data_IF_271558138951
#
_entry.id   IF_271558138951
#
_cell.length_a   1.000
_cell.length_b   1.000
_cell.length_c   1.000
_cell.angle_alpha   90.00
_cell.angle_beta   90.00
_cell.angle_gamma   90.00
#
_symmetry.space_group_name_H-M   'P 1'
#
loop_
_entity.id
_entity.type
_entity.pdbx_description
1 polymer ?
#
# COMPACT_ATOMS: atom_id res chain seq x y z
N UNK A 1 21.44 -15.79 -6.32
CA UNK A 1 20.93 -14.34 -6.08
C UNK A 1 19.81 -13.63 -6.22
N UNK A 2 18.63 -13.44 -6.24
CA UNK A 2 17.08 -13.41 -6.38
C UNK A 2 16.13 -13.56 -6.26
N UNK A 3 15.93 -13.54 -4.70
CA UNK A 3 14.72 -13.38 -4.07
C UNK A 3 15.03 -11.81 -3.36
N UNK A 4 15.57 -11.01 -2.76
CA UNK A 4 15.91 -10.06 -2.73
C UNK A 4 15.46 -8.83 -3.39
N UNK A 5 15.15 -8.70 -4.46
CA UNK A 5 15.78 -7.73 -5.53
C UNK A 5 13.85 -7.63 -6.12
N UNK A 6 13.27 -9.12 -5.78
CA UNK A 6 12.13 -9.46 -6.35
C UNK A 6 11.02 -8.99 -5.32
N UNK A 7 11.48 -8.71 -3.93
CA UNK A 7 10.25 -8.21 -3.19
C UNK A 7 10.42 -6.85 -2.96
N UNK A 8 11.63 -6.10 -3.54
CA UNK A 8 11.86 -4.61 -3.22
C UNK A 8 10.76 -4.09 -3.78
N UNK A 9 11.34 -5.42 -5.59
CA UNK A 9 10.28 -4.29 -6.85
C UNK A 9 8.72 -4.55 -6.90
N UNK A 10 8.51 -5.41 -6.27
CA UNK A 10 6.96 -5.58 -5.46
C UNK A 10 6.52 -4.74 -4.57
N UNK A 11 6.97 -4.60 -3.50
CA UNK A 11 6.92 -3.45 -2.56
C UNK A 11 6.53 -2.40 -3.23
N UNK A 12 7.82 -1.28 -4.15
CA UNK A 12 7.40 -0.26 -4.54
C UNK A 12 6.39 -0.20 -4.95
N UNK A 13 5.78 -1.09 -6.29
CA UNK A 13 4.68 -1.11 -7.17
C UNK A 13 3.55 -0.91 -5.99
N UNK A 14 3.51 -1.72 -5.26
CA UNK A 14 2.25 -1.65 -4.14
C UNK A 14 1.93 -0.22 -3.39
N UNK A 15 3.13 0.36 -3.42
CA UNK A 15 2.88 1.70 -2.80
C UNK A 15 2.59 2.86 -3.67
N UNK A 16 3.28 2.65 -4.64
CA UNK A 16 3.03 3.50 -6.16
C UNK A 16 1.51 3.80 -6.38
N UNK A 17 0.64 2.10 -6.31
CA UNK A 17 -0.73 2.08 -6.71
C UNK A 17 -1.64 2.43 -5.46
N UNK A 18 -1.15 2.26 -4.27
CA UNK A 18 -1.70 3.26 -2.95
C UNK A 18 -1.93 4.44 -3.26
N UNK A 19 -0.80 5.02 -3.73
CA UNK A 19 -0.47 6.42 -3.51
C UNK A 19 -1.58 7.29 -5.19
N UNK A 20 -1.56 6.06 -6.44
CA UNK A 20 -1.94 6.20 -6.66
C UNK A 20 -3.88 6.47 -6.80
N UNK A 21 -4.07 5.67 -6.21
CA UNK A 21 -5.80 5.03 -5.92
C UNK A 21 -5.95 6.19 -4.63
N UNK A 22 -5.38 6.91 -4.01
CA UNK A 22 -5.72 7.81 -3.19
C UNK A 22 -5.77 9.19 -4.12
N UNK A 23 -5.00 9.33 -5.16
CA UNK A 23 -5.39 10.91 -5.99
C UNK A 23 -6.46 10.73 -6.89
N UNK A 24 -6.86 9.68 -6.84
CA UNK A 24 -7.93 8.96 -7.98
C UNK A 24 -9.34 9.25 -7.22
N UNK A 25 -9.16 8.79 -5.53
CA UNK A 25 -10.46 9.30 -4.81
C UNK A 25 -10.91 10.47 -4.81
N UNK A 26 -9.80 11.67 -4.99
CA UNK A 26 -10.50 13.07 -4.51
C UNK A 26 -10.98 13.31 -5.74
N UNK A 27 -10.77 12.95 -7.30
CA UNK A 27 -11.85 13.17 -8.41
C UNK A 27 -12.69 12.22 -9.28
N UNK A 28 -13.27 11.08 -8.66
CA UNK A 28 -14.14 10.19 -8.89
C UNK A 28 -15.18 10.62 -8.31
N UNK A 29 -16.65 9.93 -8.70
CA UNK A 29 -17.86 9.93 -8.04
C UNK A 29 -17.44 9.19 -6.37
N UNK A 30 -18.21 9.64 -5.43
CA UNK A 30 -18.03 8.90 -4.05
C UNK A 30 -18.20 7.62 -3.90
N UNK A 31 -18.97 6.78 -5.00
CA UNK A 31 -18.96 4.88 -4.49
C UNK A 31 -17.62 4.67 -5.08
N UNK A 32 -17.10 5.22 -6.22
CA UNK A 32 -15.80 4.68 -6.83
C UNK A 32 -14.21 5.52 -6.00
N UNK A 33 -14.86 6.85 -5.17
CA UNK A 33 -13.84 6.93 -4.21
C UNK A 33 -13.20 5.98 -3.24
N UNK A 34 -14.86 5.86 -2.40
CA UNK A 34 -14.70 4.90 -1.32
C UNK A 34 -14.03 3.63 -1.79
N UNK A 35 -14.33 2.85 -2.98
CA UNK A 35 -13.70 1.77 -3.47
C UNK A 35 -11.92 2.10 -3.44
N UNK A 36 -11.96 3.10 -4.12
CA UNK A 36 -10.12 3.53 -4.27
C UNK A 36 -9.33 3.97 -3.12
N UNK A 37 -10.40 4.70 -2.17
CA UNK A 37 -9.93 4.62 -0.19
C UNK A 37 -9.48 3.18 0.10
N UNK A 38 -10.65 2.12 -0.10
CA UNK A 38 -10.54 0.94 0.58
C UNK A 38 -9.18 0.06 -0.30
N UNK A 39 -9.18 0.12 -1.18
CA UNK A 39 -8.23 -0.75 -2.00
C UNK A 39 -6.59 -0.55 -1.34
N UNK A 40 -6.76 1.21 -1.65
CA UNK A 40 -5.33 2.25 -1.07
C UNK A 40 -5.16 1.44 0.84
N UNK A 41 -5.99 1.31 1.09
CA UNK A 41 -5.93 1.02 2.95
C UNK A 41 -5.72 -0.36 2.97
N UNK A 42 -5.92 -1.45 1.66
CA UNK A 42 -5.52 -2.35 1.80
C UNK A 42 -4.42 -3.00 1.34
N UNK A 43 -3.14 -2.14 0.51
CA UNK A 43 -2.24 -2.01 -0.19
C UNK A 43 -1.43 -1.81 0.63
N UNK A 44 -1.70 -0.96 1.59
CA UNK A 44 -0.65 -0.16 2.49
C UNK A 44 -0.63 -1.10 3.91
N UNK A 45 -1.72 -1.84 3.97
CA UNK A 45 -2.16 -3.14 5.03
C UNK A 45 -0.67 -4.31 4.65
N UNK A 46 -0.82 -4.74 2.90
CA UNK A 46 -0.36 -5.73 2.76
C UNK A 46 1.37 -5.36 2.71
N UNK A 47 1.55 -4.39 2.60
CA UNK A 47 2.97 -3.25 2.66
C UNK A 47 3.15 -3.46 3.99
N UNK A 48 2.98 -3.03 5.11
CA UNK A 48 3.02 -3.35 6.72
C UNK A 48 3.48 -4.79 6.92
N UNK A 49 2.63 -6.00 6.70
CA UNK A 49 2.56 -6.84 6.82
C UNK A 49 3.90 -7.22 6.54
N UNK A 50 4.17 -7.06 5.14
CA UNK A 50 5.44 -7.72 4.26
C UNK A 50 6.84 -7.19 5.19
N UNK A 51 6.91 -5.87 5.70
CA UNK A 51 7.73 -5.41 6.36
C UNK A 51 7.79 -5.68 7.95
N UNK A 52 6.92 -6.26 8.68
CA UNK A 52 6.78 -6.86 9.80
C UNK A 52 7.26 -8.37 9.66
N UNK A 53 7.32 -8.74 8.64
CA UNK A 53 7.36 -10.24 8.25
C UNK A 53 9.02 -10.52 7.47
N UNK A 54 9.44 -9.25 7.28
CA UNK A 54 10.93 -9.15 6.93
C UNK A 54 11.84 -8.89 8.50
N UNK A 55 11.11 -8.77 9.58
CA UNK A 55 11.83 -8.32 10.69
C UNK A 55 12.35 -6.58 10.79
N UNK A 56 11.61 -6.07 9.90
CA UNK A 56 11.58 -4.77 9.77
C UNK A 56 11.13 -3.75 10.36
N UNK A 57 11.21 -2.57 11.42
CA UNK A 57 10.07 -2.03 12.12
C UNK A 57 9.31 -0.79 11.35
N UNK A 58 7.85 -1.03 10.88
CA UNK A 58 7.26 -0.23 10.08
C UNK A 58 7.81 1.13 10.87
N UNK A 59 7.85 1.85 10.50
CA UNK A 59 7.80 3.92 10.93
C UNK A 59 6.49 4.27 11.45
N UNK A 60 5.71 3.99 10.10
CA UNK A 60 3.84 4.21 10.00
C UNK A 60 2.95 2.95 10.72
N UNK A 61 2.08 2.85 11.44
CA UNK A 61 1.32 1.99 11.36
C UNK A 61 -0.16 2.22 10.95
N UNK A 62 -0.54 1.58 9.73
CA UNK A 62 -1.40 1.97 9.05
C UNK A 62 -3.16 2.05 9.65
N UNK A 63 -3.29 1.34 10.82
CA UNK A 63 -3.86 1.34 11.99
C UNK A 63 -4.11 2.38 12.85
N UNK A 64 -3.13 3.22 12.53
CA UNK A 64 -3.10 4.44 13.72
C UNK A 64 -3.39 5.92 13.23
N UNK A 65 -4.28 5.90 12.05
CA UNK A 65 -4.93 6.56 11.31
C UNK A 65 -6.13 7.03 11.77
#
# INVERSE_FOLDING_TARGET
MTLATRSTIDLSRLQHRAISLRRLATSVDPILANSYRRRASELELELWIHVVRCGLTPEDSPLAA
#
